data_IF_200164989048
#
_entry.id   IF_200164989048
#
_cell.length_a   1.000
_cell.length_b   1.000
_cell.length_c   1.000
_cell.angle_alpha   90.00
_cell.angle_beta   90.00
_cell.angle_gamma   90.00
#
_symmetry.space_group_name_H-M   'P 1'
#
loop_
_entity.id
_entity.type
_entity.pdbx_description
1 polymer ?
#
# COMPACT_ATOMS: atom_id res chain seq x y z
N UNK A 1 -23.92 -22.06 1.98
CA UNK A 1 -22.40 -21.37 1.89
C UNK A 1 -23.12 -19.94 2.05
N UNK A 2 -22.73 -19.20 3.53
CA UNK A 2 -22.50 -18.56 4.23
C UNK A 2 -22.07 -16.81 3.06
N UNK A 3 -22.70 -16.10 3.19
CA UNK A 3 -22.03 -15.16 2.58
C UNK A 3 -20.77 -14.17 2.66
N UNK A 4 -20.76 -14.52 4.21
CA UNK A 4 -19.61 -13.61 5.05
C UNK A 4 -18.41 -14.71 4.64
N UNK A 5 -18.36 -15.75 4.74
CA UNK A 5 -16.74 -16.84 3.94
C UNK A 5 -16.62 -16.33 2.99
N UNK A 6 -17.12 -16.14 1.75
CA UNK A 6 -16.75 -16.18 0.49
C UNK A 6 -15.99 -14.39 0.84
N UNK A 7 -16.60 -13.06 1.59
CA UNK A 7 -15.77 -12.14 1.60
C UNK A 7 -14.85 -11.91 2.54
N UNK A 8 -14.61 -12.77 3.72
CA UNK A 8 -13.60 -13.05 4.13
C UNK A 8 -12.31 -13.57 3.27
N UNK A 9 -12.58 -14.33 2.31
CA UNK A 9 -11.64 -15.17 1.70
C UNK A 9 -10.99 -13.91 0.27
N UNK A 10 -12.15 -13.06 0.44
CA UNK A 10 -11.58 -11.98 -0.49
C UNK A 10 -10.32 -10.87 0.37
N UNK A 11 -11.32 -10.70 1.40
CA UNK A 11 -10.50 -9.36 1.87
C UNK A 11 -9.16 -9.94 2.41
N UNK A 12 -8.75 -12.25 2.76
CA UNK A 12 -7.91 -11.81 3.16
C UNK A 12 -6.90 -12.05 2.08
N UNK A 13 -7.64 -12.37 0.91
CA UNK A 13 -6.44 -12.28 -0.15
C UNK A 13 -5.84 -11.05 -0.55
N UNK A 14 -6.82 -10.06 -0.74
CA UNK A 14 -6.27 -8.60 -0.74
C UNK A 14 -5.49 -8.23 0.07
N UNK A 15 -5.64 -8.67 1.38
CA UNK A 15 -4.63 -8.52 2.48
C UNK A 15 -3.02 -9.03 1.81
N UNK A 16 -3.25 -10.33 1.16
CA UNK A 16 -1.83 -11.21 1.23
C UNK A 16 -1.24 -10.36 0.31
N UNK A 17 -1.85 -9.92 -1.02
CA UNK A 17 -1.56 -9.02 -2.15
C UNK A 17 -0.56 -7.88 -1.74
N UNK A 18 -1.15 -7.72 -0.55
CA UNK A 18 -0.19 -6.02 -0.06
C UNK A 18 0.83 -6.57 0.70
N UNK A 19 1.15 -7.85 1.21
CA UNK A 19 2.02 -8.27 2.05
C UNK A 19 3.55 -8.43 0.88
N UNK A 20 3.19 -8.67 -0.16
CA UNK A 20 4.11 -8.43 -1.54
C UNK A 20 4.40 -7.23 -2.04
N UNK A 21 3.39 -6.12 -2.28
CA UNK A 21 3.45 -4.98 -2.73
C UNK A 21 4.19 -3.92 -1.61
N UNK A 22 3.88 -4.08 -0.53
CA UNK A 22 4.92 -3.40 0.82
C UNK A 22 5.90 -2.87 0.94
N UNK A 23 6.54 -4.72 1.16
CA UNK A 23 8.39 -4.63 1.06
C UNK A 23 8.65 -4.21 -0.56
N UNK A 24 8.28 -4.59 -1.25
CA UNK A 24 9.03 -4.51 -2.46
C UNK A 24 9.37 -3.05 -2.22
N UNK A 25 8.37 -2.33 -2.58
CA UNK A 25 8.57 -0.30 -2.42
C UNK A 25 9.21 0.02 -1.70
N UNK A 26 8.92 -0.48 -0.34
CA UNK A 26 9.52 0.29 1.35
C UNK A 26 11.15 -0.29 1.66
N UNK A 27 11.66 -1.60 1.02
CA UNK A 27 13.24 -2.41 1.52
C UNK A 27 13.78 -2.62 0.35
N UNK A 28 13.11 -3.63 -0.44
CA UNK A 28 13.65 -3.84 -1.86
C UNK A 28 14.76 -2.53 -2.85
N UNK A 29 13.57 -1.58 -2.82
CA UNK A 29 13.79 -0.55 -3.99
C UNK A 29 14.80 0.20 -3.38
N UNK A 30 14.45 1.15 -1.81
CA UNK A 30 15.54 1.84 -1.57
C UNK A 30 16.79 1.31 -0.91
N UNK A 31 16.72 -0.14 -0.92
CA UNK A 31 18.03 -0.92 -0.54
C UNK A 31 19.19 -0.83 -1.58
N UNK A 32 18.27 -0.29 -3.18
CA UNK A 32 19.16 -0.78 -4.52
C UNK A 32 19.57 0.27 -4.81
N UNK A 33 18.76 1.11 -4.69
CA UNK A 33 18.94 2.99 -5.48
C UNK A 33 19.33 3.56 -4.04
N UNK A 34 19.62 3.40 -2.27
CA UNK A 34 20.01 4.36 -1.37
C UNK A 34 21.43 3.90 -1.24
N UNK A 35 22.33 4.70 -1.57
CA UNK A 35 23.74 4.82 -0.39
C UNK A 35 23.64 5.50 0.06
N UNK A 36 23.28 4.78 1.88
CA UNK A 36 23.38 5.90 2.59
C UNK A 36 24.85 6.79 2.87
N UNK A 37 24.79 8.03 2.76
CA UNK A 37 25.66 9.19 2.68
C UNK A 37 26.64 9.42 1.55
N UNK A 38 26.01 8.69 0.03
CA UNK A 38 26.75 9.51 -0.94
C UNK A 38 25.28 9.67 -1.64
N UNK A 39 25.00 11.07 -2.03
CA UNK A 39 23.78 11.66 -2.75
C UNK A 39 24.45 11.27 -4.04
N UNK A 40 25.28 11.76 -4.64
CA UNK A 40 25.56 11.90 -6.12
C UNK A 40 25.59 10.23 -6.60
N UNK A 41 26.08 9.14 -6.01
CA UNK A 41 26.18 7.66 -5.77
C UNK A 41 24.68 7.20 -6.22
N UNK A 42 23.96 7.96 -5.31
CA UNK A 42 22.33 7.65 -5.00
C UNK A 42 21.63 7.94 -6.79
N UNK A 43 22.12 9.70 -7.29
CA UNK A 43 21.63 10.09 -7.94
C UNK A 43 21.59 8.91 -9.16
N UNK A 44 23.11 8.63 -9.35
CA UNK A 44 23.54 7.69 -10.62
C UNK A 44 22.57 6.83 -10.04
N UNK A 45 22.68 5.92 -9.45
CA UNK A 45 22.09 4.84 -9.45
C UNK A 45 20.43 4.61 -9.90
N UNK A 46 19.76 6.01 -9.47
CA UNK A 46 18.14 6.72 -9.55
C UNK A 46 18.42 6.79 -11.89
N UNK A 47 19.28 7.52 -12.22
CA UNK A 47 19.63 7.33 -13.71
C UNK A 47 20.01 6.13 -14.47
N UNK A 48 20.33 5.28 -13.52
CA UNK A 48 21.02 4.13 -14.27
C UNK A 48 19.99 3.06 -14.14
N UNK A 49 18.81 2.93 -12.81
CA UNK A 49 17.38 2.17 -12.96
C UNK A 49 16.44 2.83 -13.25
N UNK A 50 15.91 4.42 -13.75
CA UNK A 50 14.55 5.21 -13.86
C UNK A 50 13.75 4.10 -13.94
N UNK A 51 13.54 2.99 -14.74
CA UNK A 51 12.72 2.39 -14.73
C UNK A 51 12.07 1.25 -13.29
N UNK A 52 13.11 0.82 -12.36
CA UNK A 52 12.54 0.33 -11.07
C UNK A 52 12.38 1.41 -10.68
N UNK A 53 13.04 2.93 -10.40
CA UNK A 53 11.98 3.73 -9.83
C UNK A 53 10.94 4.26 -9.83
N UNK A 54 10.60 4.43 -11.48
CA UNK A 54 9.29 4.64 -11.81
C UNK A 54 8.30 3.51 -11.56
N UNK A 55 8.92 2.01 -11.64
CA UNK A 55 8.03 1.16 -11.16
C UNK A 55 7.55 1.18 -9.56
N UNK A 56 8.68 1.85 -8.93
CA UNK A 56 7.85 1.89 -7.38
C UNK A 56 7.32 2.86 -6.94
N UNK A 57 7.21 3.96 -7.64
CA UNK A 57 6.46 5.25 -7.46
C UNK A 57 4.59 4.58 -7.72
N UNK A 58 4.48 3.61 -8.91
CA UNK A 58 3.56 3.03 -9.25
C UNK A 58 3.17 2.63 -8.79
N UNK A 59 4.10 1.38 -7.99
CA UNK A 59 3.82 -0.08 -7.13
C UNK A 59 3.51 0.93 -5.81
N UNK A 60 3.58 1.96 -5.08
CA UNK A 60 3.59 2.93 -3.84
C UNK A 60 1.83 2.81 -4.00
N UNK A 61 1.52 3.83 -5.09
CA UNK A 61 0.14 4.25 -6.02
C UNK A 61 -0.82 2.99 -5.96
N UNK A 62 -0.76 1.66 -6.74
CA UNK A 62 -1.04 0.88 -6.54
C UNK A 62 -1.28 0.23 -4.43
N UNK A 63 -0.55 0.41 -4.38
CA UNK A 63 -0.53 -0.45 -2.77
C UNK A 63 -1.77 0.48 -2.17
N UNK A 64 -2.14 1.90 -2.40
CA UNK A 64 -2.57 2.62 -1.39
C UNK A 64 -4.31 2.20 -2.16
N UNK A 65 -4.45 2.13 -3.47
CA UNK A 65 -5.66 2.04 -3.78
C UNK A 65 -6.03 0.26 -3.34
N UNK A 66 -4.70 -0.78 -3.26
CA UNK A 66 -5.36 -1.85 -2.39
C UNK A 66 -5.41 -1.50 -1.01
N UNK A 67 -4.92 -0.61 -0.41
CA UNK A 67 -5.25 -0.02 0.77
C UNK A 67 -6.52 0.21 0.88
N UNK A 68 -7.30 0.92 0.02
CA UNK A 68 -9.13 1.49 0.31
C UNK A 68 -9.32 -0.05 0.12
N UNK A 69 -9.34 -0.32 -0.80
CA UNK A 69 -10.28 -1.11 -1.08
C UNK A 69 -10.61 -2.51 -0.32
N UNK A 70 -9.37 -2.83 0.20
CA UNK A 70 -9.20 -3.00 1.77
C UNK A 70 -10.15 -3.18 2.98
N UNK A 71 -9.29 -2.33 2.95
CA UNK A 71 -10.57 -0.77 4.46
C UNK A 71 -11.96 -0.96 4.02
N UNK A 72 -12.74 -0.97 3.08
CA UNK A 72 -13.94 -1.23 2.23
C UNK A 72 -14.47 -2.72 2.20
N UNK A 73 -13.44 -3.49 2.16
CA UNK A 73 -13.35 -5.22 2.07
C UNK A 73 -13.95 -5.48 3.65
N UNK A 74 -12.77 -5.08 4.41
CA UNK A 74 -12.87 -5.22 6.06
C UNK A 74 -14.50 -4.35 6.98
N UNK A 75 -14.71 -3.37 6.05
CA UNK A 75 -15.78 -2.84 6.79
C UNK A 75 -17.29 -3.44 6.60
N UNK A 76 -17.32 -4.37 5.25
CA UNK A 76 -18.42 -5.01 4.48
C UNK A 76 -17.97 -6.31 5.63
N UNK A 77 -17.16 -6.45 6.14
CA UNK A 77 -17.28 -8.14 6.79
C UNK A 77 -17.70 -7.44 8.51
N UNK A 78 -16.61 -6.45 8.99
CA UNK A 78 -16.36 -6.03 10.51
C UNK A 78 -18.65 -5.26 10.86
N UNK A 79 -18.42 -4.86 9.70
CA UNK A 79 -20.02 -3.72 10.17
C UNK A 79 -21.10 -4.99 10.53
N UNK A 80 -20.94 -6.29 10.37
CA UNK A 80 -21.91 -7.06 11.09
C UNK A 80 -21.59 -6.98 12.45
N UNK A 81 -20.46 -6.47 12.91
CA UNK A 81 -20.25 -6.54 14.63
C UNK A 81 -20.47 -5.20 14.99
N UNK A 82 -19.72 -4.21 14.73
CA UNK A 82 -20.18 -3.24 14.58
C UNK A 82 -20.17 -1.98 13.61
N UNK A 83 -20.75 -1.76 13.17
CA UNK A 83 -20.78 -0.23 12.27
C UNK A 83 -20.05 0.65 12.46
N UNK A 84 -20.28 1.03 13.95
CA UNK A 84 -19.04 2.76 13.64
C UNK A 84 -17.72 2.27 14.37
N UNK A 85 -17.23 1.08 14.96
CA UNK A 85 -15.73 0.94 14.83
C UNK A 85 -15.38 0.33 13.40
N UNK A 86 -16.52 -0.17 12.91
CA UNK A 86 -15.68 -0.49 11.71
C UNK A 86 -16.02 0.41 10.34
N UNK A 87 -16.76 1.58 10.55
CA UNK A 87 -16.44 2.82 9.47
C UNK A 87 -15.22 3.60 9.87
N UNK A 88 -15.03 3.83 11.41
CA UNK A 88 -13.86 4.61 11.84
C UNK A 88 -12.39 3.85 11.32
N UNK A 89 -12.69 3.07 11.03
CA UNK A 89 -11.71 2.03 10.33
C UNK A 89 -11.43 2.33 8.87
N UNK A 90 -12.47 2.49 8.44
CA UNK A 90 -12.42 3.06 6.90
C UNK A 90 -11.30 4.24 6.76
N UNK A 91 -12.16 5.28 7.73
CA UNK A 91 -11.87 6.75 7.85
C UNK A 91 -10.30 6.83 8.41
N UNK A 92 -9.98 6.09 8.99
CA UNK A 92 -8.48 6.24 9.38
C UNK A 92 -7.79 5.69 8.29
N UNK A 93 -8.27 4.33 7.36
CA UNK A 93 -7.56 3.79 5.89
C UNK A 93 -7.40 4.93 4.79
N UNK A 94 -9.08 5.48 5.06
CA UNK A 94 -8.61 6.59 3.71
C UNK A 94 -7.65 7.84 4.24
N UNK A 95 -7.61 8.38 5.59
CA UNK A 95 -6.59 9.45 5.81
C UNK A 95 -5.54 8.75 5.72
N UNK A 96 -4.90 7.59 5.79
CA UNK A 96 -3.57 7.35 6.01
C UNK A 96 -3.27 7.16 4.21
N UNK A 97 -4.13 6.42 3.27
CA UNK A 97 -4.18 6.58 2.32
C UNK A 97 -3.84 8.01 1.35
N UNK A 98 -4.77 9.22 2.21
CA UNK A 98 -4.30 10.03 1.30
C UNK A 98 -3.10 10.61 1.75
N UNK A 99 -2.62 10.73 2.74
CA UNK A 99 -1.21 10.97 3.29
C UNK A 99 0.25 10.57 2.51
N UNK A 100 -0.47 9.01 2.52
CA UNK A 100 0.43 8.42 1.39
C UNK A 100 0.61 8.62 -0.24
N UNK A 101 -0.21 8.87 -0.52
CA UNK A 101 -0.73 9.53 -1.98
C UNK A 101 0.63 10.81 -1.97
N UNK A 102 0.15 11.77 -1.54
CA UNK A 102 1.12 12.94 -0.93
C UNK A 102 2.39 12.63 -0.52
N UNK A 103 2.33 11.84 -0.03
CA UNK A 103 4.07 11.59 0.01
C UNK A 103 4.78 11.08 -0.72
N UNK A 104 3.76 10.07 -1.92
CA UNK A 104 4.34 9.81 -3.02
C UNK A 104 4.78 10.46 -4.16
N UNK A 105 3.50 11.98 -4.65
CA UNK A 105 3.58 12.68 -5.03
C UNK A 105 4.93 14.13 -4.43
N UNK A 106 5.05 14.27 -3.64
CA UNK A 106 6.30 15.15 -2.68
C UNK A 106 7.87 14.17 -3.13
N UNK A 107 7.80 12.69 -3.22
CA UNK A 107 9.48 11.95 -4.16
C UNK A 107 9.49 12.23 -5.11
#
# INVERSE_FOLDING_TARGET
MHPTKKAARIAGFIYLSMVFTAPFSLIYVPSKLIVRGNAAATADNILAHETMFRLSIFGDLIGQVIFICLGIALYRLLSNVNKIWAALMVAFVLVSAAVGFLNTLNN
#
